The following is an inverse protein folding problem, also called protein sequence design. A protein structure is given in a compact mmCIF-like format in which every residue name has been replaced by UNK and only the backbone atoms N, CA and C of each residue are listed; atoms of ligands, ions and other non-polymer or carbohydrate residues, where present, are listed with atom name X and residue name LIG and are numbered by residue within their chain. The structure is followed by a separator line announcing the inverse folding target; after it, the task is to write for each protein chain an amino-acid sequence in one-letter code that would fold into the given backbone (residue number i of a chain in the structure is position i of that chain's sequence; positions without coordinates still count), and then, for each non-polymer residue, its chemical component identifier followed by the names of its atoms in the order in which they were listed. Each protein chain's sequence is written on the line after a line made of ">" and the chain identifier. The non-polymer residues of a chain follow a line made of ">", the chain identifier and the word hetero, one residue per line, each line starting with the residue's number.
data_IF_999601547134
#
_entry.id   IF_999601547134
#
_cell.length_a   1.000
_cell.length_b   1.000
_cell.length_c   1.000
_cell.angle_alpha   90.00
_cell.angle_beta   90.00
_cell.angle_gamma   90.00
#
_symmetry.space_group_name_H-M   'P 1'
#
loop_
_entity.id
_entity.type
_entity.pdbx_description
1 polymer ?
#
# COMPACT_ATOMS: atom_id res chain seq x y z
N UNK A 1 36.27 9.78 1.97
CA UNK A 1 34.93 10.46 2.90
C UNK A 1 33.99 9.91 2.41
N UNK A 2 33.28 8.49 2.92
CA UNK A 2 31.90 8.05 3.24
C UNK A 2 30.90 8.70 3.43
N UNK A 3 30.05 9.92 2.94
CA UNK A 3 28.96 10.33 3.21
C UNK A 3 27.71 8.87 3.78
N UNK A 4 27.70 8.43 4.67
CA UNK A 4 26.91 7.45 5.92
C UNK A 4 26.15 8.65 5.66
N UNK A 5 24.85 8.39 5.15
CA UNK A 5 23.44 8.87 5.12
C UNK A 5 22.76 8.93 5.99
N UNK A 6 22.29 10.22 6.41
CA UNK A 6 21.75 10.36 8.54
C UNK A 6 20.45 9.45 8.60
N UNK A 7 20.14 8.74 7.70
CA UNK A 7 18.75 7.52 8.17
C UNK A 7 19.33 6.54 9.00
N UNK A 8 20.64 6.15 8.94
CA UNK A 8 21.35 5.25 10.12
C UNK A 8 20.95 5.77 11.75
N UNK A 9 20.58 7.11 11.67
CA UNK A 9 20.31 7.25 12.94
C UNK A 9 18.71 7.09 13.33
N UNK A 10 17.75 7.23 12.15
CA UNK A 10 16.68 7.02 12.70
C UNK A 10 16.09 4.96 13.33
N UNK A 11 17.04 4.24 12.53
CA UNK A 11 17.04 3.02 12.69
C UNK A 11 17.02 2.86 14.22
N UNK A 12 17.61 3.69 14.94
CA UNK A 12 17.50 3.02 16.55
C UNK A 12 16.59 3.40 17.30
N UNK A 13 15.59 3.58 16.96
CA UNK A 13 14.20 3.85 17.61
C UNK A 13 13.28 2.61 17.47
N UNK A 14 13.62 1.53 17.93
CA UNK A 14 12.56 0.59 17.99
C UNK A 14 11.34 0.63 17.87
N UNK A 15 10.83 1.18 16.80
CA UNK A 15 9.51 1.95 16.94
C UNK A 15 8.65 0.21 16.28
N UNK A 16 7.74 -0.11 17.05
CA UNK A 16 6.61 -1.33 16.91
C UNK A 16 6.07 -1.75 15.49
N UNK A 17 6.41 -0.39 14.75
CA UNK A 17 5.76 -0.65 13.55
C UNK A 17 6.30 0.11 12.39
N UNK A 18 7.38 0.05 12.61
CA UNK A 18 8.85 0.86 11.41
C UNK A 18 8.69 1.49 11.64
N UNK A 19 9.59 2.24 10.94
CA UNK A 19 10.18 3.63 10.53
C UNK A 19 10.68 4.32 9.38
N UNK A 20 10.04 5.27 8.70
CA UNK A 20 10.35 6.23 7.48
C UNK A 20 11.35 6.99 7.73
N UNK A 21 11.94 7.01 6.42
CA UNK A 21 13.18 8.02 6.19
C UNK A 21 13.61 9.07 6.03
N UNK A 22 12.07 9.56 6.68
CA UNK A 22 11.56 11.42 6.29
C UNK A 22 10.35 11.48 6.23
N UNK A 23 10.16 12.72 6.58
CA UNK A 23 8.98 13.57 5.85
C UNK A 23 8.78 13.39 4.66
N UNK A 24 7.08 13.02 4.19
CA UNK A 24 6.99 13.21 2.52
C UNK A 24 7.06 14.00 2.16
N UNK A 25 7.21 14.90 0.92
CA UNK A 25 8.05 16.04 0.55
C UNK A 25 7.38 16.37 -1.01
N UNK A 26 6.27 16.85 -1.26
CA UNK A 26 5.32 16.66 -2.43
C UNK A 26 5.15 18.06 -2.62
N UNK A 27 4.88 18.44 -4.52
CA UNK A 27 4.59 19.49 -5.00
C UNK A 27 3.06 18.97 -5.71
N UNK A 28 1.92 20.02 -5.51
CA UNK A 28 0.78 20.45 -6.59
C UNK A 28 1.01 20.27 -7.67
N UNK A 29 0.35 19.57 -8.43
CA UNK A 29 0.59 19.74 -10.08
C UNK A 29 -0.77 20.40 -10.20
N UNK A 30 -0.10 20.82 -11.57
CA UNK A 30 -1.22 22.38 -11.92
C UNK A 30 -2.36 21.64 -12.39
N UNK A 31 -2.75 20.60 -11.94
CA UNK A 31 -3.69 19.42 -12.54
C UNK A 31 -4.92 19.92 -11.13
N UNK A 32 -4.41 20.41 -9.94
CA UNK A 32 -5.51 20.48 -8.78
C UNK A 32 -5.95 19.59 -7.77
N UNK A 33 -5.16 18.14 -8.80
CA UNK A 33 -5.45 16.65 -8.09
C UNK A 33 -4.35 16.44 -7.45
N UNK A 34 -3.44 15.88 -8.59
CA UNK A 34 -2.07 15.41 -7.97
C UNK A 34 -0.90 15.94 -7.85
N UNK A 35 -0.40 15.26 -6.96
CA UNK A 35 0.68 15.76 -6.33
C UNK A 35 2.40 14.61 -6.90
N UNK A 36 2.92 15.27 -7.28
CA UNK A 36 4.45 14.87 -7.27
C UNK A 36 5.77 14.56 -6.40
N UNK A 37 6.07 13.36 -5.99
CA UNK A 37 7.42 13.40 -5.15
C UNK A 37 8.43 14.25 -5.22
N UNK A 38 8.93 14.72 -4.55
CA UNK A 38 10.34 15.78 -4.59
C UNK A 38 11.53 14.83 -4.14
N UNK A 39 11.40 14.04 -3.32
CA UNK A 39 12.21 13.07 -2.50
C UNK A 39 11.75 11.78 -2.53
N UNK A 40 12.51 10.91 -2.66
CA UNK A 40 12.54 9.02 -2.60
C UNK A 40 11.75 9.56 -0.92
N UNK A 41 10.57 8.55 -0.24
CA UNK A 41 9.71 8.55 0.35
C UNK A 41 10.01 7.07 0.57
N UNK A 42 10.93 6.50 2.04
CA UNK A 42 10.93 5.29 2.33
C UNK A 42 10.36 4.73 3.33
N UNK A 43 10.11 3.58 3.58
CA UNK A 43 9.46 2.94 4.81
C UNK A 43 9.90 1.60 5.32
N UNK A 44 10.80 1.08 6.23
CA UNK A 44 10.43 -0.10 6.62
C UNK A 44 10.05 -0.88 7.77
N UNK A 45 9.35 -2.14 7.27
CA UNK A 45 7.76 -2.23 7.78
C UNK A 45 8.60 -3.14 9.41
N UNK A 46 7.78 -3.72 9.92
CA UNK A 46 8.21 -4.41 11.48
C UNK A 46 9.02 -6.20 10.72
N UNK A 47 9.08 -6.38 9.81
CA UNK A 47 9.96 -7.12 9.07
C UNK A 47 10.95 -7.13 8.42
N UNK A 48 11.37 -5.63 8.43
CA UNK A 48 12.98 -5.12 7.58
C UNK A 48 12.62 -5.42 6.43
N UNK A 49 10.90 -5.33 5.74
CA UNK A 49 10.75 -4.76 4.36
C UNK A 49 10.84 -3.56 4.00
N UNK A 50 11.77 -3.42 3.14
CA UNK A 50 11.82 -1.97 2.32
C UNK A 50 10.32 -1.75 1.30
N UNK A 51 9.68 -0.71 1.59
CA UNK A 51 8.75 0.07 1.09
C UNK A 51 9.39 1.51 -0.21
N UNK A 52 9.33 1.79 -1.48
CA UNK A 52 10.36 2.93 -1.89
C UNK A 52 9.02 3.48 -2.50
N UNK A 53 8.66 4.99 -2.27
CA UNK A 53 8.41 5.62 -2.87
C UNK A 53 9.16 7.05 -3.73
N UNK A 54 9.66 6.20 -4.83
CA UNK A 54 10.89 7.34 -5.84
C UNK A 54 10.30 8.85 -5.98
N UNK A 55 11.35 9.55 -5.83
CA UNK A 55 11.23 11.39 -6.54
C UNK A 55 10.47 10.68 -7.88
N UNK A 56 9.66 11.72 -7.88
CA UNK A 56 9.15 11.74 -9.26
C UNK A 56 7.56 11.17 -9.34
N UNK A 57 7.34 10.16 -8.03
CA UNK A 57 6.54 9.50 -7.98
C UNK A 57 5.33 10.63 -8.18
N UNK A 58 3.78 10.24 -9.43
CA UNK A 58 2.93 11.13 -8.72
C UNK A 58 1.56 10.52 -8.30
N UNK A 59 1.15 10.99 -7.26
CA UNK A 59 -0.38 10.15 -6.43
C UNK A 59 -1.23 11.15 -6.07
N UNK A 60 -2.58 10.68 -6.51
CA UNK A 60 -3.48 11.13 -6.07
C UNK A 60 -5.09 10.63 -5.36
N UNK A 61 -4.38 9.85 -4.56
CA UNK A 61 -5.15 8.89 -2.97
C UNK A 61 -6.14 8.04 -4.29
N UNK A 62 -6.16 7.51 -5.29
CA UNK A 62 -7.00 6.77 -5.93
C UNK A 62 -7.16 5.14 -5.36
N UNK A 63 -5.86 5.17 -5.12
CA UNK A 63 -5.88 3.55 -4.75
C UNK A 63 -6.63 3.34 -3.24
N UNK A 64 -7.06 4.58 -2.23
CA UNK A 64 -7.79 4.73 -1.28
C UNK A 64 -9.09 4.93 -1.96
N UNK A 65 -10.20 3.83 -1.74
CA UNK A 65 -11.79 4.45 -2.11
C UNK A 65 -12.24 5.64 -1.74
N UNK A 66 -12.55 6.68 -1.92
CA UNK A 66 -13.24 7.41 -2.15
C UNK A 66 -14.06 7.87 -0.63
N UNK A 67 -15.10 6.52 -0.26
CA UNK A 67 -15.88 6.83 0.47
C UNK A 67 -15.34 6.71 2.25
N UNK A 68 -13.95 5.84 2.30
CA UNK A 68 -13.21 6.65 3.29
C UNK A 68 -12.29 7.50 3.55
N UNK A 69 -12.66 8.23 2.62
CA UNK A 69 -11.80 10.03 2.93
C UNK A 69 -12.47 10.34 3.96
N UNK A 70 -13.65 10.39 4.51
CA UNK A 70 -13.94 11.13 5.61
C UNK A 70 -13.72 10.85 6.66
N UNK A 71 -13.52 9.44 6.69
CA UNK A 71 -12.74 8.73 7.99
C UNK A 71 -11.17 9.43 8.42
N UNK A 72 -10.48 9.89 7.16
CA UNK A 72 -8.81 10.27 7.11
C UNK A 72 -9.06 11.81 7.14
N UNK A 73 -9.66 12.51 6.83
CA UNK A 73 -9.66 14.16 6.23
C UNK A 73 -9.42 14.26 5.15
N UNK A 74 -9.01 12.99 3.95
CA UNK A 74 -8.56 13.33 3.03
C UNK A 74 -7.17 12.25 2.63
N UNK A 75 -6.92 11.77 2.03
CA UNK A 75 -5.81 11.01 1.58
C UNK A 75 -4.23 11.21 1.88
N UNK A 76 -3.73 12.35 1.64
CA UNK A 76 -3.11 13.12 2.36
C UNK A 76 -2.90 14.20 3.06
N UNK A 77 -3.77 13.92 4.04
CA UNK A 77 -3.98 14.81 5.24
C UNK A 77 -3.57 13.97 6.59
N UNK A 78 -3.09 14.81 8.09
CA UNK A 78 -2.54 14.62 8.85
C UNK A 78 -1.70 13.61 8.75
N UNK A 79 -1.69 12.44 9.94
CA UNK A 79 -1.12 11.29 10.03
C UNK A 79 -1.25 10.05 9.13
N UNK A 80 -2.27 10.05 7.96
CA UNK A 80 -2.31 9.21 6.77
C UNK A 80 -1.26 9.82 5.93
N UNK A 81 -0.56 10.46 5.75
CA UNK A 81 -0.35 11.36 4.74
C UNK A 81 1.44 10.13 4.07
N UNK A 82 2.03 9.77 4.84
CA UNK A 82 3.46 9.06 4.43
C UNK A 82 3.04 7.41 4.02
N UNK A 83 1.88 7.16 4.89
CA UNK A 83 1.09 5.61 4.83
C UNK A 83 0.20 5.77 3.11
N UNK A 84 -0.40 6.81 2.95
CA UNK A 84 -1.20 6.61 2.02
C UNK A 84 -0.34 7.21 0.47
N UNK A 85 0.57 7.63 0.50
CA UNK A 85 1.85 8.35 -0.31
C UNK A 85 2.21 6.83 -1.10
N UNK A 86 2.71 5.84 0.04
CA UNK A 86 3.79 4.56 -0.24
C UNK A 86 2.42 3.73 -0.61
N UNK A 87 1.30 4.02 -0.02
CA UNK A 87 0.16 2.76 -1.03
C UNK A 87 -0.22 3.34 -1.85
N UNK A 88 -0.12 4.25 -2.52
CA UNK A 88 -0.55 4.77 -3.93
C UNK A 88 0.22 4.14 -4.85
N UNK A 89 1.81 4.67 -4.58
CA UNK A 89 2.79 4.26 -5.45
C UNK A 89 2.90 2.38 -5.69
N UNK A 90 2.90 1.72 -4.57
CA UNK A 90 2.53 0.44 -4.28
C UNK A 90 1.78 -0.31 -5.19
N UNK A 91 0.37 0.49 -5.34
CA UNK A 91 -0.53 0.64 -6.06
C UNK A 91 -0.49 0.46 -7.80
N UNK A 92 0.29 1.33 -7.92
CA UNK A 92 0.48 1.47 -9.15
C UNK A 92 1.73 0.96 -10.00
N UNK A 93 2.70 0.42 -8.76
CA UNK A 93 3.56 -1.00 -9.27
C UNK A 93 3.31 -1.92 -9.34
N UNK A 94 2.13 -2.04 -8.45
CA UNK A 94 1.84 -4.00 -8.27
C UNK A 94 2.60 -4.84 -8.89
N UNK A 95 3.45 -5.13 -7.61
CA UNK A 95 5.22 -5.66 -7.70
C UNK A 95 4.91 -6.32 -6.58
N UNK A 96 4.08 -5.92 -5.82
CA UNK A 96 3.64 -6.99 -4.71
C UNK A 96 2.26 -7.25 -4.84
N UNK A 97 1.62 -8.35 -3.94
CA UNK A 97 0.14 -8.60 -3.88
C UNK A 97 -0.86 -7.42 -3.06
N UNK A 98 -1.89 -7.22 -3.35
CA UNK A 98 -2.63 -5.97 -2.84
C UNK A 98 -2.72 -6.26 -1.53
N UNK A 99 -3.07 -7.10 -0.81
CA UNK A 99 -2.94 -7.80 0.23
C UNK A 99 -2.19 -7.43 1.63
N UNK A 100 -0.63 -7.18 0.74
CA UNK A 100 1.03 -7.46 0.83
C UNK A 100 0.61 -5.23 1.45
N UNK A 101 0.51 -5.08 0.01
CA UNK A 101 0.36 -3.47 0.31
C UNK A 101 -0.18 -2.97 1.77
N UNK A 102 -1.78 -3.75 1.47
CA UNK A 102 -2.85 -2.53 2.52
C UNK A 102 -2.29 -3.06 3.95
N UNK A 103 -1.33 -4.22 4.02
CA UNK A 103 -0.71 -4.43 5.27
C UNK A 103 0.38 -3.56 5.80
N UNK A 104 0.97 -3.39 4.36
CA UNK A 104 2.17 -1.95 4.71
C UNK A 104 1.34 -0.71 5.70
N UNK A 105 0.12 -0.43 4.46
CA UNK A 105 -0.24 0.89 4.78
C UNK A 105 -0.81 0.57 6.30
N UNK A 106 -1.48 -0.38 6.92
CA UNK A 106 -2.02 -0.78 8.22
C UNK A 106 -0.65 -0.43 8.73
N UNK A 107 0.64 -1.04 8.80
CA UNK A 107 1.33 -0.80 9.46
C UNK A 107 2.51 0.66 9.33
N UNK A 108 2.27 0.84 8.54
CA UNK A 108 2.78 3.10 8.05
C UNK A 108 2.05 3.58 8.56
N UNK A 109 0.81 3.43 8.88
CA UNK A 109 -0.35 4.64 9.50
C UNK A 109 0.07 4.30 10.97
N UNK A 110 -0.03 2.93 11.76
CA UNK A 110 0.24 2.82 13.01
C UNK A 110 1.66 3.34 13.50
N UNK A 111 2.69 3.52 12.42
CA UNK A 111 3.79 4.12 12.37
C UNK A 111 4.03 5.07 12.86
N UNK A 112 2.77 6.38 11.78
CA UNK A 112 2.41 7.73 11.81
C UNK A 112 1.95 7.80 12.84
N UNK A 113 1.38 6.85 13.92
CA UNK A 113 0.64 7.32 14.89
C UNK A 113 -0.97 7.44 15.05
N UNK A 114 -1.68 7.09 14.00
CA UNK A 114 -2.78 6.41 13.32
C UNK A 114 -3.90 5.51 14.82
N UNK A 115 -5.13 5.56 15.37
CA UNK A 115 -5.32 5.24 16.09
C UNK A 115 -5.88 3.88 15.54
N UNK A 116 -5.74 2.99 16.57
CA UNK A 116 -5.42 1.50 16.51
C UNK A 116 -6.81 0.93 15.68
N UNK A 117 -8.24 1.62 16.03
CA UNK A 117 -9.29 1.36 15.91
C UNK A 117 -9.30 1.92 14.41
N UNK A 118 -8.95 3.08 14.14
CA UNK A 118 -8.85 3.95 12.87
C UNK A 118 -7.84 3.23 11.80
N UNK A 119 -6.96 2.39 12.48
CA UNK A 119 -6.20 1.95 11.32
C UNK A 119 -6.40 0.59 10.78
N UNK A 120 -7.06 -0.16 11.79
CA UNK A 120 -8.02 -1.14 11.41
C UNK A 120 -8.92 -1.39 10.54
N UNK A 121 -10.32 -0.10 10.28
CA UNK A 121 -11.20 0.04 9.86
C UNK A 121 -10.51 0.25 8.62
N UNK A 122 -9.70 1.25 8.39
CA UNK A 122 -9.16 1.51 6.93
C UNK A 122 -8.30 0.00 6.49
N UNK A 123 -7.82 -0.92 6.90
CA UNK A 123 -7.50 -2.25 6.79
C UNK A 123 -8.22 -3.14 6.19
N UNK A 124 -9.72 -3.13 7.08
CA UNK A 124 -10.88 -4.06 6.58
C UNK A 124 -11.20 -3.33 5.46
N UNK A 125 -11.23 -1.98 5.63
CA UNK A 125 -12.28 -1.53 3.94
C UNK A 125 -11.00 -1.75 3.02
N UNK A 126 -9.93 -1.67 3.15
CA UNK A 126 -9.15 -1.85 1.88
C UNK A 126 -9.12 -3.42 1.30
N UNK A 127 -9.52 -4.17 2.25
CA UNK A 127 -9.36 -5.53 2.20
C UNK A 127 -10.40 -6.08 1.16
N UNK A 128 -11.85 -5.36 1.12
CA UNK A 128 -12.90 -5.49 1.28
C UNK A 128 -13.13 -4.84 -0.26
N UNK A 129 -13.00 -3.72 -0.29
CA UNK A 129 -13.66 -2.85 -0.95
C UNK A 129 -12.28 -2.32 -2.26
N UNK A 130 -11.39 -2.29 -1.55
CA UNK A 130 -10.15 -2.55 -2.84
C UNK A 130 -9.99 -2.72 -3.69
N UNK A 131 -9.26 -2.37 -4.51
CA UNK A 131 -8.88 -2.83 -6.29
C UNK A 131 -7.69 -4.19 -5.45
N UNK A 132 -8.50 -5.08 -6.24
CA UNK A 132 -7.32 -6.32 -6.67
C UNK A 132 -6.63 -6.81 -8.01
N UNK A 133 -6.01 -7.10 -8.05
CA UNK A 133 -4.99 -7.68 -9.14
C UNK A 133 -4.47 -9.57 -8.36
N UNK A 134 -4.23 -10.41 -9.39
CA UNK A 134 -3.37 -11.36 -8.92
C UNK A 134 -2.73 -11.81 -10.21
N UNK A 135 -1.55 -11.97 -9.56
CA UNK A 135 0.28 -12.40 -10.51
C UNK A 135 -0.66 -13.72 -10.89
N UNK A 136 -0.41 -13.46 -12.65
CA UNK A 136 -0.79 -14.69 -13.56
C UNK A 136 0.71 -15.20 -13.70
N UNK A 137 0.45 -16.80 -12.80
CA UNK A 137 1.77 -17.68 -13.22
C UNK A 137 1.32 -17.84 -15.03
N UNK A 138 1.87 -17.63 -15.98
CA UNK A 138 2.32 -18.15 -17.33
C UNK A 138 2.64 -19.22 -16.89
N UNK A 139 1.83 -20.75 -16.86
CA UNK A 139 2.17 -21.89 -17.22
C UNK A 139 3.43 -21.69 -18.32
N UNK A 140 5.16 -22.06 -18.46
CA UNK A 140 5.51 -22.21 -19.53
C UNK A 140 4.90 -23.47 -20.02
N UNK A 141 4.94 -23.53 -21.20
CA UNK A 141 4.50 -24.25 -22.22
C UNK A 141 6.19 -25.26 -22.74
N UNK A 142 6.18 -26.65 -21.97
CA UNK A 142 7.31 -27.24 -22.20
C UNK A 142 7.55 -27.05 -24.18
N UNK A 143 8.74 -26.34 -23.84
CA UNK A 143 9.43 -26.85 -25.54
C UNK A 143 9.24 -27.96 -26.27
N UNK A 144 8.77 -28.00 -27.39
CA UNK A 144 9.01 -29.82 -27.63
C UNK A 144 10.82 -29.42 -27.84
N UNK A 145 11.19 -30.27 -28.14
CA UNK A 145 12.73 -30.89 -27.99
C UNK A 145 13.81 -30.62 -29.38
N UNK A 146 12.77 -29.86 -29.92
CA UNK A 146 13.34 -30.03 -31.88
C UNK A 146 13.41 -28.07 -32.19
N UNK A 147 13.54 -27.67 -31.26
CA UNK A 147 14.03 -26.14 -31.82
C UNK A 147 14.84 -25.58 -30.57
N UNK A 148 16.26 -25.90 -30.85
CA UNK A 148 17.09 -25.62 -29.90
C UNK A 148 17.94 -24.27 -31.04
N UNK A 149 17.42 -22.72 -30.75
CA UNK A 149 17.79 -21.68 -32.02
C UNK A 149 17.81 -20.96 -30.36
N UNK A 150 19.07 -20.26 -30.52
CA UNK A 150 19.40 -19.23 -29.61
C UNK A 150 18.12 -18.26 -29.26
N UNK A 151 17.86 -18.52 -27.37
CA UNK A 151 16.27 -17.75 -27.16
C UNK A 151 17.20 -16.60 -26.21
N UNK A 152 16.88 -15.68 -26.89
CA UNK A 152 17.26 -14.18 -25.81
C UNK A 152 16.33 -14.58 -24.48
N UNK A 153 17.04 -14.40 -23.70
CA UNK A 153 16.79 -13.90 -22.48
C UNK A 153 16.01 -13.06 -21.92
N UNK A 154 14.34 -13.22 -22.82
CA UNK A 154 13.22 -12.39 -22.49
C UNK A 154 13.23 -11.94 -20.59
N UNK A 155 13.55 -11.22 -19.82
CA UNK A 155 12.92 -11.59 -18.18
C UNK A 155 11.74 -11.29 -18.76
N UNK A 156 10.57 -12.43 -17.98
CA UNK A 156 9.41 -12.48 -18.29
C UNK A 156 8.53 -11.26 -17.62
N UNK A 157 8.12 -10.40 -17.29
CA UNK A 157 7.88 -9.14 -16.51
C UNK A 157 5.92 -10.50 -16.59
N UNK A 158 5.62 -10.69 -15.58
CA UNK A 158 4.34 -10.84 -15.68
C UNK A 158 3.33 -9.66 -15.07
N UNK A 159 2.13 -9.65 -16.46
CA UNK A 159 1.83 -8.37 -16.11
C UNK A 159 0.64 -8.51 -15.41
N UNK A 160 0.38 -8.16 -14.34
CA UNK A 160 -0.87 -8.10 -13.35
C UNK A 160 -2.19 -8.00 -14.19
N UNK A 161 -3.04 -8.88 -13.77
CA UNK A 161 -4.43 -8.60 -14.29
C UNK A 161 -4.86 -7.80 -13.28
N UNK A 162 -5.55 -6.61 -13.32
CA UNK A 162 -6.86 -5.85 -12.30
C UNK A 162 -7.88 -6.25 -12.64
N UNK A 163 -8.70 -7.10 -11.55
CA UNK A 163 -9.85 -7.16 -11.59
C UNK A 163 -10.85 -5.61 -11.33
N UNK A 164 -11.25 -5.32 -12.37
CA UNK A 164 -11.78 -3.83 -11.99
C UNK A 164 -13.40 -3.87 -12.21
N UNK A 165 -13.78 -4.43 -10.88
CA UNK A 165 -14.78 -3.94 -9.63
C UNK A 165 -14.70 -3.11 -8.82
N UNK A 166 -14.97 -1.84 -9.56
CA UNK A 166 -15.31 -0.72 -8.45
C UNK A 166 -16.53 -1.12 -7.63
N UNK A 167 -16.34 -1.65 -6.46
CA UNK A 167 -17.05 -1.77 -5.76
C UNK A 167 -17.51 -0.57 -5.17
N UNK A 168 -18.72 -0.06 -5.10
CA UNK A 168 -19.77 0.81 -4.92
C UNK A 168 -19.61 0.85 -3.23
N UNK A 169 -18.35 1.23 -2.63
CA UNK A 169 -18.62 1.45 -1.37
C UNK A 169 -19.41 2.47 -0.40
N UNK A 170 -20.43 1.95 0.70
CA UNK A 170 -21.18 2.98 1.37
C UNK A 170 -20.82 3.23 1.96
N UNK A 171 -21.12 4.98 2.95
CA UNK A 171 -20.62 4.89 4.22
C UNK A 171 -20.59 4.10 5.36
N UNK A 172 -21.79 3.26 5.05
CA UNK A 172 -23.16 2.80 6.14
C UNK A 172 -21.91 1.79 6.72
N UNK A 173 -21.86 1.15 5.60
CA UNK A 173 -20.72 -0.34 5.59
C UNK A 173 -19.34 -0.12 6.05
N UNK A 174 -19.06 1.49 6.16
CA UNK A 174 -17.53 1.73 6.72
C UNK A 174 -17.90 2.11 8.44
N UNK A 175 -19.12 2.62 8.56
CA UNK A 175 -19.49 2.65 10.35
C UNK A 175 -19.75 1.67 10.63
N UNK A 176 -20.49 0.19 9.86
CA UNK A 176 -20.59 -0.53 10.46
C UNK A 176 -19.08 -1.31 10.63
N UNK A 177 -18.04 -1.33 9.56
CA UNK A 177 -17.22 -2.30 10.24
C UNK A 177 -16.24 -1.28 11.35
N UNK A 178 -16.19 0.20 11.47
CA UNK A 178 -15.74 0.90 12.13
C UNK A 178 -16.55 -0.05 13.71
N UNK A 179 -17.65 0.20 13.89
CA UNK A 179 -18.50 -0.26 15.11
C UNK A 179 -18.16 -1.50 15.30
N UNK A 180 -17.89 -2.42 14.53
CA UNK A 180 -17.61 -4.08 14.84
C UNK A 180 -16.15 -4.44 15.23
N UNK A 181 -15.24 -3.52 14.48
CA UNK A 181 -13.50 -2.66 15.43
C UNK A 181 -13.69 -2.45 16.67
N UNK A 182 -14.21 -1.43 16.75
CA UNK A 182 -14.28 -0.93 18.32
C UNK A 182 -14.95 -2.01 19.34
N UNK A 183 -16.01 -3.05 18.81
CA UNK A 183 -17.04 -3.87 19.32
C UNK A 183 -15.77 -4.93 20.18
N UNK A 184 -14.98 -5.68 18.78
CA UNK A 184 -14.74 -6.46 19.13
C UNK A 184 -13.13 -6.64 19.13
N UNK A 185 -12.45 -5.51 19.07
CA UNK A 185 -11.20 -5.57 18.83
C UNK A 185 -10.19 -6.69 18.35
N UNK A 186 -10.55 -7.19 17.02
CA UNK A 186 -10.33 -7.93 16.04
C UNK A 186 -8.35 -8.16 16.21
N UNK A 187 -8.03 -9.00 16.04
CA UNK A 187 -6.83 -9.05 15.37
C UNK A 187 -6.79 -9.13 14.31
N UNK A 188 -5.41 -8.50 13.46
CA UNK A 188 -5.48 -8.95 12.05
C UNK A 188 -5.39 -9.94 11.18
N UNK A 189 -5.36 -11.29 11.83
CA UNK A 189 -5.46 -12.67 11.12
C UNK A 189 -7.36 -12.99 11.13
N UNK A 190 -8.03 -12.45 12.41
CA UNK A 190 -9.49 -12.15 12.23
C UNK A 190 -10.22 -11.48 11.40
N UNK A 191 -9.37 -10.23 11.22
CA UNK A 191 -9.73 -9.06 10.22
C UNK A 191 -9.74 -9.40 8.56
N UNK A 192 -8.69 -10.17 8.41
CA UNK A 192 -7.78 -11.02 7.23
C UNK A 192 -9.14 -11.72 6.86
N UNK A 193 -9.35 -12.74 8.06
CA UNK A 193 -10.28 -14.13 7.54
C UNK A 193 -11.56 -13.44 7.23
N UNK A 194 -12.36 -12.75 7.80
CA UNK A 194 -13.90 -11.51 7.64
C UNK A 194 -13.67 -10.69 6.27
N UNK A 195 -12.72 -10.61 6.11
CA UNK A 195 -12.61 -9.56 4.65
C UNK A 195 -12.58 -10.14 3.45
N UNK A 196 -12.17 -11.33 3.67
CA UNK A 196 -11.96 -12.67 2.52
C UNK A 196 -13.65 -13.29 2.11
N UNK A 197 -14.23 -13.61 3.60
CA UNK A 197 -15.62 -14.57 3.89
C UNK A 197 -16.44 -13.82 2.53
N UNK A 198 -15.95 -13.27 1.46
CA UNK A 198 -17.42 -12.70 0.88
C UNK A 198 -16.64 -12.58 -0.75
#
# INVERSE_FOLDING_TARGET
>A
ASHQTPWSAFAKQHHPWGYYSGPVDTRWNSDGRTMTLLNDLRYVDPKGQIWNAPAGSVVDGASIPRPLWPFMGGPFEGKYRNASVLHDVSYDQKDRPPAECDKMFYEAMRCSGVGVTEAKTMYYALLHFGRHWKFGVKKAKRPHLSEIGAAEVEARQSTPQTSSRETIVNPDDVNAIRDWVRKNEPSLDQIESRAGDH
#
